data_IF_104249214452
#
_entry.id   IF_104249214452
#
_cell.length_a   1.000
_cell.length_b   1.000
_cell.length_c   1.000
_cell.angle_alpha   90.00
_cell.angle_beta   90.00
_cell.angle_gamma   90.00
#
_symmetry.space_group_name_H-M   'P 1'
#
loop_
_entity.id
_entity.type
_entity.pdbx_description
1 polymer ?
#
# COMPACT_ATOMS: atom_id res chain seq x y z
N UNK A 1 3.33 32.23 1.87
CA UNK A 1 3.12 31.27 1.09
C UNK A 1 4.12 29.77 1.02
N UNK A 2 3.85 29.43 2.92
CA UNK A 2 4.89 28.50 2.98
C UNK A 2 4.03 27.08 4.24
N UNK A 3 2.58 27.51 4.50
CA UNK A 3 1.96 26.61 5.08
C UNK A 3 0.86 25.94 4.56
N UNK A 4 0.92 26.19 3.16
CA UNK A 4 -0.03 25.13 2.90
C UNK A 4 0.62 23.83 2.17
N UNK A 5 2.38 24.42 1.85
CA UNK A 5 2.97 23.11 1.48
C UNK A 5 3.15 21.87 2.65
N UNK A 6 3.15 22.21 3.82
CA UNK A 6 3.31 21.65 5.13
C UNK A 6 1.90 20.79 5.41
N UNK A 7 0.91 21.06 4.77
CA UNK A 7 -0.44 20.54 5.54
C UNK A 7 -0.17 19.30 4.82
N UNK A 8 -0.05 19.38 3.02
CA UNK A 8 -0.41 18.34 2.76
C UNK A 8 1.20 17.37 2.51
N UNK A 9 2.07 17.27 2.67
CA UNK A 9 3.01 16.35 3.32
C UNK A 9 2.85 15.77 4.83
N UNK A 10 1.91 16.53 5.27
CA UNK A 10 1.82 15.91 6.44
C UNK A 10 0.66 14.47 6.50
N UNK A 11 -0.30 15.16 5.37
CA UNK A 11 -1.46 14.31 5.40
C UNK A 11 -1.21 13.08 4.36
N UNK A 12 -0.52 13.40 3.27
CA UNK A 12 0.60 12.11 2.38
C UNK A 12 0.69 11.56 3.81
N UNK A 13 1.84 11.38 4.61
CA UNK A 13 2.81 10.88 5.35
C UNK A 13 1.59 10.30 6.98
N UNK A 14 0.74 10.44 6.85
CA UNK A 14 -0.45 10.61 7.91
C UNK A 14 -1.24 9.32 7.30
N UNK A 15 -1.30 9.52 5.87
CA UNK A 15 -2.26 8.37 5.16
C UNK A 15 -1.38 7.55 4.88
N UNK A 16 0.06 7.27 5.09
CA UNK A 16 1.12 6.76 4.85
C UNK A 16 1.11 5.31 5.71
N UNK A 17 1.02 6.05 7.03
CA UNK A 17 1.15 4.86 8.31
C UNK A 17 -0.40 4.40 8.33
N UNK A 18 -1.44 5.22 8.07
CA UNK A 18 -2.56 4.71 8.18
C UNK A 18 -2.59 3.35 7.46
N UNK A 19 -2.18 3.71 6.11
CA UNK A 19 -2.00 2.60 5.28
C UNK A 19 -1.45 1.07 5.24
N UNK A 20 -0.36 1.71 6.01
CA UNK A 20 0.72 0.33 7.01
C UNK A 20 -0.34 -0.30 7.82
N UNK A 21 -1.19 0.00 8.53
CA UNK A 21 -1.64 -0.55 9.65
C UNK A 21 -2.88 -0.83 9.38
N UNK A 22 -3.93 -0.59 8.59
CA UNK A 22 -4.88 -1.19 8.01
C UNK A 22 -4.79 -1.71 7.38
N UNK A 23 -3.77 -1.86 6.17
CA UNK A 23 -3.38 -2.80 5.01
C UNK A 23 -3.23 -4.23 6.13
N UNK A 24 -1.89 -3.74 7.06
CA UNK A 24 -1.90 -5.29 7.60
C UNK A 24 -2.78 -5.84 8.40
N UNK A 25 -3.93 -5.12 9.13
CA UNK A 25 -5.10 -5.82 10.04
C UNK A 25 -5.62 -6.24 8.84
N UNK A 26 -5.78 -5.90 7.56
CA UNK A 26 -7.15 -6.30 6.66
C UNK A 26 -6.06 -7.83 5.81
N UNK A 27 -4.90 -7.09 5.92
CA UNK A 27 -4.19 -8.60 5.18
C UNK A 27 -4.17 -10.21 6.31
N UNK A 28 -4.01 -9.39 8.00
CA UNK A 28 -3.81 -10.29 8.60
C UNK A 28 -5.84 -10.92 8.70
N UNK A 29 -6.71 -10.57 8.30
CA UNK A 29 -7.83 -11.26 8.32
C UNK A 29 -8.06 -11.83 7.12
N UNK A 30 -7.13 -11.86 5.89
CA UNK A 30 -7.56 -12.53 4.67
C UNK A 30 -6.52 -13.52 4.91
N UNK A 31 -5.45 -13.77 5.66
CA UNK A 31 -4.13 -14.59 5.69
C UNK A 31 -4.29 -15.72 6.16
N UNK A 32 -5.18 -16.07 6.94
CA UNK A 32 -5.24 -16.70 8.45
C UNK A 32 -4.91 -18.35 8.03
N UNK A 33 -5.11 -18.76 7.00
CA UNK A 33 -4.81 -20.32 6.54
C UNK A 33 -4.37 -20.77 4.90
N UNK A 34 -4.38 -19.82 3.89
CA UNK A 34 -3.81 -20.22 2.81
C UNK A 34 -3.13 -19.70 2.06
N UNK A 35 -2.66 -18.45 2.13
CA UNK A 35 -1.88 -17.98 1.12
C UNK A 35 -0.21 -17.59 1.15
N UNK A 36 -0.04 -17.49 2.78
CA UNK A 36 1.95 -17.37 2.93
C UNK A 36 2.05 -18.79 3.05
N UNK A 37 1.40 -19.88 2.88
CA UNK A 37 2.25 -21.19 3.16
C UNK A 37 3.98 -21.57 2.01
N UNK A 38 3.69 -20.87 0.90
CA UNK A 38 4.55 -21.06 -0.16
C UNK A 38 5.12 -19.42 -1.16
N UNK A 39 5.23 -18.50 -0.24
CA UNK A 39 6.20 -17.25 -0.84
C UNK A 39 7.15 -17.74 -0.02
N UNK A 40 7.93 -17.69 -1.15
CA UNK A 40 9.52 -18.23 -0.57
C UNK A 40 10.22 -17.20 -0.15
N UNK A 41 11.08 -16.90 1.04
CA UNK A 41 11.63 -16.16 2.14
C UNK A 41 12.71 -15.37 1.07
N UNK A 42 12.99 -14.25 0.97
CA UNK A 42 13.52 -13.60 0.43
C UNK A 42 15.38 -14.10 0.71
N UNK A 43 15.69 -14.80 -0.28
CA UNK A 43 17.11 -15.50 -0.54
C UNK A 43 18.19 -14.38 -0.15
N UNK A 44 18.23 -13.21 -0.06
CA UNK A 44 19.42 -12.41 -0.27
C UNK A 44 19.12 -11.06 0.46
N UNK A 45 19.07 -10.95 1.95
CA UNK A 45 19.21 -9.59 2.20
C UNK A 45 20.23 -9.22 1.76
N UNK A 46 20.35 -7.73 0.93
CA UNK A 46 21.37 -6.69 0.42
C UNK A 46 21.15 -6.28 1.65
N UNK A 47 23.10 -6.30 2.09
CA UNK A 47 23.47 -5.52 3.00
C UNK A 47 23.22 -4.07 3.08
N UNK A 48 21.94 -4.05 3.76
CA UNK A 48 21.96 -2.12 4.16
C UNK A 48 22.73 -1.56 4.38
N UNK A 49 23.72 -0.91 4.11
CA UNK A 49 24.40 0.11 4.58
C UNK A 49 24.16 0.66 5.86
N UNK A 50 22.63 0.60 7.20
CA UNK A 50 22.37 1.75 7.72
C UNK A 50 21.76 0.51 8.26
N UNK A 51 22.59 1.10 9.35
CA UNK A 51 22.39 0.05 10.86
C UNK A 51 21.27 0.90 11.33
N UNK A 52 20.74 -0.27 12.64
CA UNK A 52 19.53 0.05 13.25
C UNK A 52 19.34 1.41 13.56
N UNK A 53 21.05 1.81 14.78
CA UNK A 53 21.16 2.90 15.36
C UNK A 53 21.14 4.20 14.57
N UNK A 54 21.50 4.22 13.09
CA UNK A 54 21.36 5.43 12.27
C UNK A 54 20.19 5.78 11.76
N UNK A 55 19.09 4.30 11.46
CA UNK A 55 17.95 4.41 10.97
C UNK A 55 17.07 4.97 11.65
N UNK A 56 17.25 4.28 13.59
CA UNK A 56 16.46 5.35 14.58
C UNK A 56 16.71 6.84 14.55
N UNK A 57 17.89 6.82 14.91
CA UNK A 57 18.14 8.42 14.73
C UNK A 57 17.75 9.27 13.90
N UNK A 58 17.82 8.82 12.72
CA UNK A 58 17.41 9.70 11.48
C UNK A 58 15.88 9.71 11.78
N UNK A 59 14.90 9.11 12.09
CA UNK A 59 13.68 8.57 12.38
C UNK A 59 13.17 9.54 13.60
N UNK A 60 14.27 9.84 14.84
CA UNK A 60 13.76 10.43 15.87
C UNK A 60 13.98 11.81 15.57
N UNK A 61 15.36 12.70 14.65
CA UNK A 61 15.46 13.63 14.02
C UNK A 61 14.79 14.12 13.24
N UNK A 62 13.86 13.44 12.55
CA UNK A 62 12.70 13.80 11.33
C UNK A 62 11.69 14.32 12.19
N UNK A 63 11.18 15.29 12.25
CA UNK A 63 10.10 16.48 13.02
C UNK A 63 9.12 15.90 12.53
N UNK A 64 8.39 14.85 12.36
CA UNK A 64 7.16 14.34 12.08
C UNK A 64 7.01 13.13 13.61
N UNK A 65 6.04 13.90 14.35
CA UNK A 65 6.13 13.32 15.31
C UNK A 65 5.11 11.82 15.35
N UNK A 66 6.03 10.99 16.17
CA UNK A 66 5.66 9.35 16.18
C UNK A 66 5.03 9.36 17.24
N UNK A 67 3.97 9.10 16.87
CA UNK A 67 2.73 8.20 18.31
C UNK A 67 2.70 6.87 18.44
N UNK A 68 2.41 6.75 19.72
CA UNK A 68 2.07 5.14 20.19
C UNK A 68 0.33 5.62 20.63
N UNK A 69 -0.49 4.68 20.48
CA UNK A 69 -1.90 4.69 21.31
C UNK A 69 -1.41 3.90 22.60
N UNK A 70 -2.84 3.86 23.32
CA UNK A 70 -2.62 3.33 24.38
C UNK A 70 -3.30 2.02 24.07
N UNK A 71 -3.30 0.80 24.97
CA UNK A 71 -3.65 -0.43 24.41
C UNK A 71 -4.84 -0.76 24.25
N UNK A 72 -5.80 0.24 24.75
CA UNK A 72 -7.26 0.48 24.38
C UNK A 72 -7.79 1.37 23.44
N UNK A 73 -6.55 1.69 21.90
CA UNK A 73 -6.68 2.48 21.13
C UNK A 73 -7.11 3.95 21.23
N UNK A 74 -7.87 4.31 22.40
CA UNK A 74 -8.67 5.47 22.51
C UNK A 74 -7.59 6.82 22.38
N UNK A 75 -6.33 6.75 23.03
CA UNK A 75 -5.53 8.19 23.38
C UNK A 75 -4.12 7.54 22.87
N UNK A 76 -3.36 8.80 22.14
CA UNK A 76 -2.34 8.96 21.54
C UNK A 76 -1.10 9.76 22.20
N UNK A 77 -0.12 9.72 22.55
CA UNK A 77 0.90 10.08 22.52
C UNK A 77 2.39 10.35 22.01
N UNK A 78 2.90 11.01 22.28
CA UNK A 78 4.10 10.68 20.94
C UNK A 78 5.03 9.90 21.69
N UNK A 79 5.73 9.29 20.47
CA UNK A 79 6.36 8.11 21.15
C UNK A 79 8.08 8.39 21.26
N UNK A 80 8.37 7.90 22.51
CA UNK A 80 9.85 7.94 23.12
C UNK A 80 10.52 7.67 21.79
N UNK A 81 12.07 8.11 21.96
CA UNK A 81 13.13 7.63 21.11
C UNK A 81 13.48 5.89 21.22
N UNK A 82 13.22 5.03 22.41
CA UNK A 82 13.10 4.30 22.97
C UNK A 82 12.26 3.11 22.50
N UNK A 83 10.63 3.87 21.89
CA UNK A 83 10.10 3.28 21.67
C UNK A 83 10.20 3.26 20.17
N UNK A 84 10.27 4.15 19.18
CA UNK A 84 10.82 4.53 17.93
C UNK A 84 11.77 3.13 17.68
N UNK A 85 13.30 2.99 18.09
CA UNK A 85 13.83 2.34 18.01
C UNK A 85 13.59 0.73 18.33
N UNK A 86 12.80 0.77 19.47
CA UNK A 86 12.44 -0.97 19.42
C UNK A 86 10.82 -1.75 18.12
N UNK A 87 10.32 -0.31 17.57
CA UNK A 87 9.54 -0.59 16.74
C UNK A 87 10.15 -0.70 15.52
N UNK A 88 11.42 -0.22 15.45
CA UNK A 88 12.10 -0.63 14.06
C UNK A 88 12.66 -1.72 14.16
N UNK A 89 12.81 -2.41 15.14
CA UNK A 89 14.23 -3.38 15.45
C UNK A 89 13.16 -4.78 15.08
N UNK A 90 13.91 -4.98 13.54
CA UNK A 90 13.43 -6.23 12.50
C UNK A 90 13.18 -7.40 13.11
N UNK A 91 14.61 -7.20 14.07
CA UNK A 91 14.97 -8.80 14.74
C UNK A 91 13.78 -9.36 15.43
N UNK A 92 12.68 -8.19 16.08
CA UNK A 92 11.85 -9.25 16.87
C UNK A 92 10.72 -9.48 15.89
N UNK A 93 10.52 -9.21 14.77
CA UNK A 93 9.33 -9.44 13.78
C UNK A 93 9.31 -10.08 12.94
N UNK A 94 10.35 -10.28 12.53
CA UNK A 94 11.22 -11.53 11.18
C UNK A 94 10.73 -12.89 10.93
N UNK A 95 10.23 -13.50 12.47
CA UNK A 95 10.14 -14.96 12.80
C UNK A 95 8.63 -14.92 12.83
N UNK A 96 7.87 -13.45 13.48
CA UNK A 96 6.86 -13.56 13.78
C UNK A 96 5.59 -14.13 12.40
N UNK A 97 4.87 -15.00 12.42
CA UNK A 97 3.83 -15.35 11.15
C UNK A 97 2.87 -14.05 10.74
N UNK A 98 2.75 -13.18 11.56
CA UNK A 98 1.72 -12.13 11.14
C UNK A 98 2.58 -10.98 10.14
N UNK A 99 3.66 -10.69 11.30
CA UNK A 99 4.44 -9.31 11.11
C UNK A 99 5.70 -9.70 9.56
N UNK A 100 6.15 -10.78 9.79
CA UNK A 100 6.94 -10.90 8.52
C UNK A 100 7.01 -10.35 7.60
N UNK A 101 5.84 -10.14 7.28
CA UNK A 101 4.95 -9.82 5.31
C UNK A 101 5.67 -8.19 5.79
N UNK A 102 5.74 -7.56 6.79
CA UNK A 102 6.48 -6.57 6.28
C UNK A 102 7.48 -5.91 5.82
N UNK A 103 8.30 -7.12 5.59
CA UNK A 103 9.25 -7.29 5.40
C UNK A 103 9.38 -7.85 3.31
N UNK A 104 8.50 -8.01 3.06
CA UNK A 104 8.40 -8.20 1.62
C UNK A 104 8.97 -7.61 0.89
N UNK A 105 9.75 -7.68 0.09
CA UNK A 105 10.38 -6.96 -1.54
C UNK A 105 9.30 -6.68 -2.32
N UNK A 106 8.97 -5.33 -2.16
CA UNK A 106 7.15 -4.53 -2.48
C UNK A 106 7.55 -4.53 -4.41
N UNK A 107 9.24 -4.40 -4.69
CA UNK A 107 9.54 -4.21 -6.01
C UNK A 107 9.53 -6.21 -6.77
N UNK A 108 9.69 -7.26 -6.35
CA UNK A 108 9.22 -8.26 -6.84
C UNK A 108 8.18 -8.96 -7.29
N UNK A 109 8.06 -9.57 -8.27
CA UNK A 109 7.04 -10.23 -8.77
C UNK A 109 7.05 -11.50 -7.87
N UNK A 110 6.59 -12.60 -7.47
CA UNK A 110 6.30 -13.48 -6.75
C UNK A 110 6.17 -14.74 -7.61
N UNK A 111 5.46 -14.66 -8.66
CA UNK A 111 4.72 -15.48 -9.79
C UNK A 111 3.29 -16.79 -8.37
N UNK A 112 2.67 -15.62 -7.82
CA UNK A 112 1.73 -16.59 -7.23
C UNK A 112 0.71 -17.24 -8.27
N UNK A 113 0.44 -18.62 -8.14
CA UNK A 113 -0.87 -19.14 -8.77
C UNK A 113 -1.70 -18.66 -9.35
N UNK A 114 -2.17 -18.30 -10.56
CA UNK A 114 -3.40 -17.94 -11.13
C UNK A 114 -5.04 -18.03 -10.01
N UNK A 115 -4.64 -19.40 -10.12
CA UNK A 115 -6.06 -19.54 -9.20
C UNK A 115 -6.26 -19.58 -7.55
N UNK A 116 -5.05 -19.31 -6.89
CA UNK A 116 -4.97 -18.57 -6.03
C UNK A 116 -5.62 -17.36 -6.05
N UNK A 117 -4.65 -16.20 -6.65
CA UNK A 117 -5.13 -14.78 -6.75
C UNK A 117 -6.85 -15.04 -7.69
N UNK A 118 -7.20 -15.70 -7.78
CA UNK A 118 -8.90 -16.06 -8.28
C UNK A 118 -9.66 -16.08 -7.11
N UNK A 119 -9.02 -17.28 -6.10
CA UNK A 119 -9.38 -17.35 -4.96
C UNK A 119 -9.59 -16.14 -3.81
N UNK A 120 -8.56 -15.65 -3.85
CA UNK A 120 -8.52 -14.43 -3.07
C UNK A 120 -9.61 -13.10 -3.59
N UNK A 121 -10.18 -12.99 -5.19
CA UNK A 121 -10.99 -12.00 -5.45
C UNK A 121 -12.43 -12.78 -5.45
N UNK A 122 -12.77 -13.86 -5.64
CA UNK A 122 -13.95 -14.77 -5.59
C UNK A 122 -15.00 -13.98 -5.03
N UNK A 123 -15.02 -13.49 -4.23
CA UNK A 123 -16.48 -12.58 -4.26
C UNK A 123 -16.19 -10.66 -4.46
N UNK A 124 -15.60 -10.37 -5.09
CA UNK A 124 -15.01 -9.39 -5.54
C UNK A 124 -14.84 -9.58 -7.50
N UNK A 125 -16.35 -9.68 -7.80
CA UNK A 125 -16.83 -9.69 -9.61
C UNK A 125 -15.89 -8.22 -9.85
N UNK A 126 -15.83 -7.44 -9.99
CA UNK A 126 -14.86 -6.29 -10.72
C UNK A 126 -13.74 -6.54 -10.53
N UNK A 127 -12.44 -7.22 -9.61
CA UNK A 127 -11.47 -7.68 -9.55
C UNK A 127 -11.31 -8.91 -10.30
N UNK A 128 -12.16 -9.62 -9.99
CA UNK A 128 -11.54 -11.22 -10.41
C UNK A 128 -11.61 -10.92 -11.58
N UNK A 129 -12.74 -10.42 -12.57
CA UNK A 129 -12.31 -10.15 -13.86
C UNK A 129 -10.93 -9.98 -14.81
N UNK A 130 -10.13 -8.97 -13.40
CA UNK A 130 -9.16 -7.99 -13.93
C UNK A 130 -7.90 -9.11 -13.42
N UNK A 131 -7.66 -10.50 -13.45
CA UNK A 131 -6.97 -10.97 -12.63
C UNK A 131 -5.75 -11.38 -13.52
N UNK A 132 -5.75 -11.27 -14.64
CA UNK A 132 -4.45 -10.91 -15.65
C UNK A 132 -3.96 -9.99 -15.92
N UNK A 133 -4.57 -8.87 -16.03
CA UNK A 133 -4.49 -7.19 -15.72
C UNK A 133 -3.53 -7.13 -14.43
N UNK A 134 -3.87 -7.18 -13.56
CA UNK A 134 -3.27 -7.56 -12.38
C UNK A 134 -1.71 -8.12 -12.50
N UNK A 135 -1.53 -9.32 -12.34
CA UNK A 135 -0.50 -9.75 -12.88
C UNK A 135 0.45 -9.77 -13.88
N UNK A 136 -0.38 -9.47 -14.98
CA UNK A 136 0.67 -8.23 -16.44
C UNK A 136 0.88 -6.95 -15.72
N UNK A 137 0.34 -6.46 -14.65
CA UNK A 137 0.77 -4.93 -14.36
C UNK A 137 1.84 -5.07 -13.35
N UNK A 138 2.11 -6.34 -12.33
CA UNK A 138 2.50 -6.71 -11.39
C UNK A 138 4.24 -6.88 -12.16
N UNK A 139 3.79 -7.79 -13.08
CA UNK A 139 5.34 -7.78 -14.08
C UNK A 139 5.52 -6.81 -14.74
N UNK A 140 5.08 -6.06 -15.26
CA UNK A 140 5.32 -5.10 -16.48
C UNK A 140 6.07 -3.80 -15.62
N UNK A 141 5.46 -3.45 -14.35
CA UNK A 141 5.87 -2.39 -13.34
C UNK A 141 6.86 -2.73 -12.28
N UNK A 142 7.22 -3.93 -12.20
CA UNK A 142 8.07 -4.56 -11.19
C UNK A 142 7.17 -4.18 -9.75
N UNK A 143 6.25 -4.67 -9.18
CA UNK A 143 5.35 -4.37 -8.24
C UNK A 143 5.19 -6.01 -7.63
N UNK A 144 5.31 -6.17 -6.81
CA UNK A 144 4.59 -7.43 -5.98
C UNK A 144 2.65 -7.72 -6.28
N UNK A 145 2.71 -8.78 -6.60
CA UNK A 145 1.59 -8.69 -7.09
C UNK A 145 0.15 -8.98 -6.08
N UNK A 146 0.73 -9.65 -4.78
CA UNK A 146 -0.17 -9.75 -3.60
C UNK A 146 -0.15 -8.26 -2.95
N UNK A 147 0.78 -7.23 -3.34
CA UNK A 147 0.54 -5.73 -2.82
C UNK A 147 -0.38 -5.08 -3.29
N UNK A 148 0.31 -5.46 -4.82
CA UNK A 148 -0.58 -4.34 -5.80
C UNK A 148 -2.31 -5.01 -5.79
N UNK A 149 -2.42 -6.37 -5.92
CA UNK A 149 -4.14 -6.90 -5.16
C UNK A 149 -4.27 -6.23 -3.97
N UNK A 150 -3.54 -6.58 -2.86
CA UNK A 150 -4.17 -6.19 -1.66
C UNK A 150 -4.69 -4.87 -1.49
N UNK A 151 -3.52 -3.78 -1.96
CA UNK A 151 -3.57 -2.59 -1.94
C UNK A 151 -5.16 -1.80 -2.24
N UNK A 152 -5.22 -2.60 -3.19
CA UNK A 152 -6.59 -2.16 -4.65
C UNK A 152 -8.03 -2.76 -3.83
N UNK A 153 -7.60 -3.82 -2.98
CA UNK A 153 -8.96 -4.25 -2.12
C UNK A 153 -8.73 -3.33 -1.05
N UNK A 154 -7.95 -3.14 -0.32
CA UNK A 154 -7.88 -2.01 0.98
C UNK A 154 -8.42 -0.46 0.58
N UNK A 155 -7.99 -0.08 -0.59
CA UNK A 155 -8.41 1.37 -1.13
C UNK A 155 -9.83 1.42 -1.83
N UNK A 156 -10.24 0.37 -2.15
CA UNK A 156 -11.44 0.51 -2.54
C UNK A 156 -12.80 -0.22 -1.66
N UNK A 157 -12.18 -0.59 -0.68
CA UNK A 157 -13.16 -1.32 0.39
C UNK A 157 -13.82 -2.53 -0.09
N UNK A 158 -12.51 -3.01 -0.58
CA UNK A 158 -13.13 -4.40 -1.21
C UNK A 158 -13.87 -4.55 -2.69
N UNK A 159 -13.57 -3.63 -3.39
CA UNK A 159 -13.87 -2.95 -4.80
C UNK A 159 -15.80 -2.75 -4.65
N UNK A 160 -15.94 -1.69 -3.63
CA UNK A 160 -17.04 -1.25 -3.77
C UNK A 160 -17.29 0.17 -3.63
N UNK A 161 -16.22 0.86 -3.45
CA UNK A 161 -16.21 1.95 -3.99
C UNK A 161 -16.78 2.92 -5.09
N UNK A 162 -16.91 3.72 -5.28
CA UNK A 162 -17.36 4.34 -6.58
C UNK A 162 -16.87 4.62 -7.56
N UNK A 163 -15.18 5.22 -7.04
CA UNK A 163 -14.25 5.09 -7.81
C UNK A 163 -13.85 3.60 -8.18
N UNK A 164 -13.68 2.76 -7.97
CA UNK A 164 -13.59 1.41 -8.66
C UNK A 164 -14.86 0.86 -9.60
N UNK A 165 -16.00 1.18 -9.46
CA UNK A 165 -16.79 1.25 -9.96
C UNK A 165 -17.05 2.11 -11.29
N UNK A 166 -16.63 2.87 -11.34
CA UNK A 166 -16.21 4.05 -12.23
C UNK A 166 -17.16 5.25 -12.53
N UNK A 167 -16.69 6.06 -11.83
CA UNK A 167 -17.26 7.82 -11.70
C UNK A 167 -17.30 8.07 -12.91
N UNK A 168 -18.42 8.85 -13.64
CA UNK A 168 -18.76 9.11 -14.76
C UNK A 168 -18.41 10.63 -14.70
N UNK A 169 -17.62 10.64 -15.82
CA UNK A 169 -17.11 12.36 -16.11
C UNK A 169 -17.42 12.80 -17.79
N UNK A 170 -18.62 13.55 -18.36
CA UNK A 170 -18.59 13.90 -19.31
C UNK A 170 -19.07 12.60 -20.58
N UNK A 171 -19.67 12.04 -19.97
CA UNK A 171 -20.46 10.72 -20.68
C UNK A 171 -19.27 9.52 -20.78
N UNK A 172 -18.68 9.81 -19.98
CA UNK A 172 -17.09 8.68 -20.08
C UNK A 172 -16.93 7.88 -18.38
N UNK A 173 -17.00 6.68 -18.44
CA UNK A 173 -16.25 6.30 -16.84
C UNK A 173 -14.42 6.26 -16.59
N UNK A 174 -14.34 6.42 -15.50
CA UNK A 174 -12.88 6.71 -15.00
C UNK A 174 -12.95 6.00 -13.84
N UNK A 175 -11.60 5.02 -13.79
CA UNK A 175 -11.61 4.43 -12.24
C UNK A 175 -9.95 4.64 -11.74
N UNK A 176 -10.66 4.44 -10.24
CA UNK A 176 -9.24 4.59 -9.61
C UNK A 176 -9.18 3.59 -8.53
N UNK A 177 -8.29 2.14 -9.16
CA UNK A 177 -8.37 1.08 -7.14
C UNK A 177 -7.29 1.62 -6.59
N UNK A 178 -6.65 2.51 -6.60
CA UNK A 178 -5.80 3.13 -5.24
C UNK A 178 -6.04 4.57 -4.64
N UNK A 179 -6.81 5.21 -4.89
CA UNK A 179 -7.26 6.22 -4.69
C UNK A 179 -6.13 7.54 -4.79
N UNK A 180 -5.30 7.73 -6.27
CA UNK A 180 -4.47 8.13 -6.05
C UNK A 180 -5.03 9.68 -7.03
N UNK A 181 -4.64 11.02 -6.22
CA UNK A 181 -5.07 12.05 -6.22
C UNK A 181 -6.54 12.73 -5.55
N UNK A 182 -6.97 11.36 -4.82
CA UNK A 182 -8.12 11.67 -4.26
C UNK A 182 -7.48 12.15 -3.01
N UNK A 183 -8.32 14.01 -2.95
CA UNK A 183 -8.26 14.24 -1.78
C UNK A 183 -9.64 14.50 -0.57
N UNK A 184 -9.57 14.58 0.74
CA UNK A 184 -9.83 14.46 1.85
C UNK A 184 -11.19 15.68 1.47
N UNK A 185 -10.98 16.79 1.06
CA UNK A 185 -12.39 17.49 0.50
C UNK A 185 -13.18 16.89 -0.18
N UNK A 186 -13.16 16.10 -1.36
CA UNK A 186 -13.76 15.90 -2.16
C UNK A 186 -13.12 14.46 -3.09
N UNK A 187 -12.97 13.42 -2.19
CA UNK A 187 -12.39 12.18 -2.82
C UNK A 187 -12.52 11.49 -4.09
N UNK A 188 -14.25 11.58 -3.99
CA UNK A 188 -14.59 10.96 -5.39
C UNK A 188 -14.19 11.70 -6.74
N UNK A 189 -14.66 12.62 -6.69
CA UNK A 189 -14.22 13.67 -6.96
C UNK A 189 -13.06 13.76 -7.93
N UNK A 190 -12.35 14.35 -6.89
CA UNK A 190 -10.68 14.64 -7.42
C UNK A 190 -10.00 13.03 -7.54
N UNK A 191 -10.66 12.13 -7.55
CA UNK A 191 -9.71 10.43 -7.67
C UNK A 191 -10.31 10.04 -9.11
N UNK A 192 -11.60 10.69 -9.27
CA UNK A 192 -12.08 10.55 -10.80
C UNK A 192 -11.48 11.26 -11.78
N UNK A 193 -11.24 13.00 -11.68
CA UNK A 193 -10.76 13.74 -12.61
C UNK A 193 -8.64 13.37 -12.70
N UNK A 194 -8.50 12.76 -11.42
CA UNK A 194 -7.09 11.99 -11.89
C UNK A 194 -7.02 11.14 -12.53
N UNK A 195 -7.98 10.05 -12.47
CA UNK A 195 -8.28 8.65 -13.32
C UNK A 195 -8.25 9.57 -14.69
N UNK A 196 -9.18 10.69 -15.14
CA UNK A 196 -9.18 11.43 -16.17
C UNK A 196 -7.66 11.81 -16.90
N UNK A 197 -7.76 12.83 -16.24
CA UNK A 197 -6.61 12.97 -16.76
C UNK A 197 -5.08 12.38 -17.11
N UNK A 198 -5.32 10.81 -16.43
CA UNK A 198 -3.99 10.01 -16.65
C UNK A 198 -4.80 9.17 -17.85
N UNK A 199 -6.03 9.20 -18.19
CA UNK A 199 -6.67 7.93 -19.28
C UNK A 199 -7.06 6.78 -18.87
N UNK A 200 -7.56 6.78 -17.49
CA UNK A 200 -7.92 5.65 -16.54
C UNK A 200 -9.28 4.94 -17.03
N UNK A 201 -9.98 4.91 -18.30
CA UNK A 201 -10.64 5.12 -19.03
C UNK A 201 -11.46 3.42 -18.64
N UNK A 202 -10.48 2.71 -18.24
CA UNK A 202 -11.24 1.12 -18.06
C UNK A 202 -10.63 0.78 -16.87
N UNK A 203 -10.65 -0.31 -16.21
CA UNK A 203 -10.25 -1.02 -14.84
C UNK A 203 -8.69 -1.50 -15.61
N UNK A 204 -8.56 -1.89 -16.32
CA UNK A 204 -7.24 -2.78 -17.17
C UNK A 204 -6.40 -1.35 -16.79
N UNK A 205 -6.42 0.10 -17.74
CA UNK A 205 -5.37 1.14 -17.41
C UNK A 205 -5.80 1.76 -15.93
N UNK A 206 -6.58 1.52 -14.77
CA UNK A 206 -6.51 2.39 -14.09
C UNK A 206 -5.35 1.27 -13.09
N UNK A 207 -5.62 -0.21 -13.81
CA UNK A 207 -4.67 -1.37 -12.57
C UNK A 207 -3.23 -0.91 -13.31
N UNK A 208 -2.70 -0.72 -14.16
CA UNK A 208 -1.40 -0.34 -14.89
C UNK A 208 -1.27 0.97 -14.85
N UNK A 209 -2.10 1.78 -14.62
CA UNK A 209 -1.32 3.43 -14.18
C UNK A 209 -0.64 3.52 -12.82
N UNK A 210 -1.93 2.70 -11.87
CA UNK A 210 -1.93 2.81 -10.62
C UNK A 210 -0.52 1.74 -9.59
N UNK A 211 0.25 0.87 -10.82
CA UNK A 211 0.67 0.33 -10.19
C UNK A 211 2.42 0.83 -10.63
N UNK A 212 1.79 2.06 -12.04
CA UNK A 212 2.98 2.13 -12.25
C UNK A 212 3.04 3.54 -11.86
N UNK A 213 2.11 3.88 -10.68
CA UNK A 213 2.34 4.84 -9.89
C UNK A 213 3.15 4.74 -8.96
N UNK A 214 2.44 3.50 -8.01
CA UNK A 214 3.07 2.96 -6.98
C UNK A 214 4.97 2.46 -7.17
N UNK A 215 5.12 2.08 -8.57
CA UNK A 215 6.87 1.52 -8.70
C UNK A 215 7.40 3.10 -8.82
N UNK A 216 6.74 4.24 -9.58
CA UNK A 216 7.59 4.82 -9.57
C UNK A 216 7.86 5.92 -7.91
N UNK A 217 6.77 6.14 -7.53
CA UNK A 217 6.33 7.03 -6.26
C UNK A 217 7.01 6.25 -5.00
N UNK A 218 7.25 4.71 -5.01
CA UNK A 218 7.31 4.26 -3.60
C UNK A 218 8.86 3.47 -3.67
N UNK A 219 8.91 2.83 -4.95
CA UNK A 219 9.50 1.84 -5.28
C UNK A 219 10.74 1.61 -5.84
N UNK A 220 11.07 2.91 -6.12
CA UNK A 220 11.97 2.90 -7.49
C UNK A 220 13.17 3.56 -6.71
N UNK A 221 12.96 4.28 -5.40
CA UNK A 221 14.13 5.41 -4.47
C UNK A 221 15.25 4.41 -4.18
N UNK A 222 16.49 4.63 -3.76
CA UNK A 222 17.51 3.87 -3.65
C UNK A 222 17.77 3.90 -1.79
N UNK A 223 16.57 4.03 -1.20
CA UNK A 223 16.06 4.40 0.01
C UNK A 223 15.47 3.32 0.94
N UNK A 224 15.00 2.77 -0.21
CA UNK A 224 13.54 1.63 -0.17
C UNK A 224 14.20 0.11 0.42
#
# INVERSE_FOLDING_TARGET
MTKHKKGSILAIIGLLIVFVVTGFIFFSMISDQIFFKHVKPVEKVEKLDKTLDKASKKQIHNYTSQQVSNKANTAWRDASGTEIKEAMDSSKFIDDDKQKYQFLDLSKYQGIDKNRIKRMLFDRPVLLKHTDDFINAAKSKHVNEVYLISHALLETGAAKSELANGVEIDGKKYYNFYGVGALDSDPIKTGAEYAKKHGWDTPQKAIYGGADFIHKHFLSHDDQ
#
